data_IF_265550971278
#
_entry.id   IF_265550971278
#
_cell.length_a   1.000
_cell.length_b   1.000
_cell.length_c   1.000
_cell.angle_alpha   90.00
_cell.angle_beta   90.00
_cell.angle_gamma   90.00
#
_symmetry.space_group_name_H-M   'P 1'
#
loop_
_entity.id
_entity.type
_entity.pdbx_description
1 polymer ?
#
# COMPACT_ATOMS: atom_id res chain seq x y z
N UNK A 1 4.19 -4.10 17.91
CA UNK A 1 4.81 -3.85 17.37
C UNK A 1 4.87 -4.96 16.23
N UNK A 2 5.54 -5.81 16.41
CA UNK A 2 5.59 -6.75 15.37
C UNK A 2 4.75 -6.79 14.15
N UNK A 3 3.45 -6.81 14.52
CA UNK A 3 2.27 -6.81 13.68
C UNK A 3 2.29 -5.71 12.77
N UNK A 4 2.69 -4.43 13.36
CA UNK A 4 2.83 -3.40 12.36
C UNK A 4 3.92 -3.11 11.72
N UNK A 5 4.92 -3.73 12.07
CA UNK A 5 6.38 -3.55 11.55
C UNK A 5 6.12 -4.68 9.95
N UNK A 6 5.54 -5.75 10.09
CA UNK A 6 5.07 -7.08 9.07
C UNK A 6 4.46 -6.15 8.13
N UNK A 7 3.32 -5.70 8.54
CA UNK A 7 2.19 -5.50 7.86
C UNK A 7 2.74 -3.94 6.82
N UNK A 8 3.35 -3.18 7.44
CA UNK A 8 4.06 -2.05 6.93
C UNK A 8 5.16 -2.42 6.16
N UNK A 9 6.41 -3.37 6.29
CA UNK A 9 7.30 -3.93 5.26
C UNK A 9 6.93 -4.41 3.93
N UNK A 10 5.48 -5.60 4.08
CA UNK A 10 4.97 -6.35 2.99
C UNK A 10 4.15 -5.06 1.79
N UNK A 11 3.50 -4.49 2.84
CA UNK A 11 2.67 -3.45 2.33
C UNK A 11 4.04 -2.68 1.21
N UNK A 12 4.93 -1.66 2.00
CA UNK A 12 5.99 -1.42 1.04
C UNK A 12 6.62 -2.34 0.03
N UNK A 13 7.39 -3.42 0.29
CA UNK A 13 7.66 -3.93 -0.53
C UNK A 13 6.98 -4.78 -1.91
N UNK A 14 5.65 -4.42 -1.61
CA UNK A 14 4.77 -4.92 -3.23
C UNK A 14 3.88 -3.60 -3.79
N UNK A 15 4.23 -2.35 -2.94
CA UNK A 15 4.06 -0.99 -3.60
C UNK A 15 5.25 -0.79 -4.49
N UNK A 16 6.08 -0.95 -3.60
CA UNK A 16 7.61 -0.69 -5.06
C UNK A 16 7.96 -1.59 -5.69
N UNK A 17 7.26 -3.09 -5.87
CA UNK A 17 7.36 -4.20 -6.84
C UNK A 17 6.35 -3.69 -7.76
N UNK A 18 5.48 -2.46 -7.49
CA UNK A 18 4.69 -2.13 -8.73
C UNK A 18 2.81 -2.80 -8.08
N UNK A 19 2.64 -4.15 -7.50
CA UNK A 19 1.45 -4.31 -7.12
C UNK A 19 0.96 -3.27 -6.55
N UNK A 20 -0.46 -3.35 -7.38
CA UNK A 20 -1.46 -2.43 -6.85
C UNK A 20 -3.05 -3.21 -6.48
N UNK A 21 -4.10 -2.77 -5.95
CA UNK A 21 -5.39 -3.17 -5.84
C UNK A 21 -5.44 -4.44 -5.05
N UNK A 22 -5.60 -5.60 -5.95
CA UNK A 22 -6.03 -6.84 -5.18
C UNK A 22 -4.93 -7.32 -4.32
N UNK A 23 -3.45 -6.93 -5.22
CA UNK A 23 -2.43 -7.35 -4.24
C UNK A 23 -2.64 -6.86 -2.76
N UNK A 24 -2.60 -5.65 -2.72
CA UNK A 24 -2.85 -5.18 -1.28
C UNK A 24 -3.99 -5.41 -0.34
N UNK A 25 -5.25 -5.62 -1.03
CA UNK A 25 -6.63 -5.85 -0.64
C UNK A 25 -6.44 -6.65 0.58
N UNK A 26 -5.59 -7.93 0.59
CA UNK A 26 -5.39 -8.80 1.53
C UNK A 26 -4.56 -8.42 2.93
N UNK A 27 -3.87 -6.98 2.63
CA UNK A 27 -2.76 -6.62 3.65
C UNK A 27 -3.51 -5.39 4.45
N UNK A 28 -4.52 -5.28 3.88
CA UNK A 28 -5.25 -3.99 4.61
C UNK A 28 -6.53 -5.00 5.69
N UNK A 29 -6.51 -6.04 5.48
CA UNK A 29 -7.54 -6.72 6.67
C UNK A 29 -6.64 -7.41 7.50
N UNK A 30 -5.18 -7.35 7.57
CA UNK A 30 -4.47 -7.41 8.38
C UNK A 30 -4.63 -6.61 10.27
N UNK A 31 -4.19 -7.05 10.84
CA UNK A 31 -4.12 -6.68 12.32
C UNK A 31 -3.29 -5.71 12.54
N UNK A 32 -1.95 -5.64 11.45
CA UNK A 32 -1.12 -4.40 11.51
C UNK A 32 -1.82 -3.32 11.09
N UNK A 33 -2.22 -3.48 9.41
CA UNK A 33 -3.19 -2.32 8.96
C UNK A 33 -3.99 -1.34 9.53
N UNK A 34 -5.12 -2.27 10.60
CA UNK A 34 -6.11 -1.60 11.49
C UNK A 34 -5.52 -1.04 12.63
N UNK A 35 -4.40 -1.25 12.99
CA UNK A 35 -3.27 -0.60 13.98
C UNK A 35 -3.06 0.68 13.65
N UNK A 36 -2.53 0.66 12.09
CA UNK A 36 -1.79 1.96 11.47
C UNK A 36 -3.06 2.76 10.57
N UNK A 37 -4.16 2.27 10.38
CA UNK A 37 -5.31 3.12 10.49
C UNK A 37 -5.78 3.87 11.25
N UNK A 38 -5.89 3.21 12.80
CA UNK A 38 -6.17 4.07 13.97
C UNK A 38 -5.32 4.71 14.61
N UNK A 39 -4.01 4.90 14.19
CA UNK A 39 -3.08 6.31 14.71
C UNK A 39 -3.40 7.47 14.34
N UNK A 40 -3.28 8.60 15.08
CA UNK A 40 -3.03 10.00 14.69
C UNK A 40 -2.65 10.48 13.29
N UNK A 41 -2.63 11.04 12.75
CA UNK A 41 -2.23 11.74 11.70
C UNK A 41 -0.60 12.14 11.82
N UNK A 42 0.38 10.82 11.16
CA UNK A 42 1.81 11.15 11.33
C UNK A 42 2.44 10.14 10.10
N UNK A 43 3.47 10.15 9.89
CA UNK A 43 4.14 9.98 8.89
C UNK A 43 4.05 8.37 8.08
N UNK A 44 3.90 7.55 8.87
CA UNK A 44 3.77 6.07 8.61
C UNK A 44 2.45 5.81 8.36
N UNK A 45 1.26 6.27 9.04
CA UNK A 45 -0.22 6.23 8.63
C UNK A 45 -0.32 6.88 7.21
N UNK A 46 0.44 8.41 7.39
CA UNK A 46 -0.34 8.83 6.04
C UNK A 46 0.23 8.37 4.96
N UNK A 47 1.49 7.80 5.21
CA UNK A 47 2.49 7.08 3.68
C UNK A 47 1.56 5.54 3.23
N UNK A 48 1.36 4.62 4.44
CA UNK A 48 0.44 3.44 3.98
C UNK A 48 -0.91 4.20 3.42
N UNK A 49 -1.77 4.61 4.05
CA UNK A 49 -3.03 5.16 3.46
C UNK A 49 -2.90 5.71 1.77
N UNK A 50 -2.27 6.58 1.92
CA UNK A 50 -1.63 7.23 0.48
C UNK A 50 -1.09 5.70 -0.53
N UNK A 51 -0.80 4.70 -0.23
CA UNK A 51 -0.32 3.25 -1.01
C UNK A 51 -2.25 2.69 -1.36
N UNK A 52 -3.06 2.84 -0.21
CA UNK A 52 -4.24 2.49 -0.90
C UNK A 52 -5.10 3.48 -1.62
N UNK A 53 -4.64 4.94 -1.51
CA UNK A 53 -6.01 6.01 -2.18
C UNK A 53 -5.39 6.43 -3.80
N UNK A 54 -4.08 5.77 -4.18
CA UNK A 54 -3.27 5.62 -4.88
C UNK A 54 -3.90 4.73 -6.53
N UNK A 55 -4.82 4.89 -6.77
CA UNK A 55 -5.74 4.41 -7.36
C UNK A 55 -5.83 4.54 -8.88
N UNK A 56 -4.22 5.70 -9.54
CA UNK A 56 -4.14 6.31 -10.87
C UNK A 56 -2.64 5.29 -11.42
N UNK A 57 -1.77 5.05 -10.79
CA UNK A 57 -0.39 4.84 -11.31
C UNK A 57 -0.37 3.35 -11.29
N UNK A 58 -0.99 2.45 -12.48
CA UNK A 58 -0.37 1.45 -12.90
C UNK A 58 0.92 1.92 -13.82
N UNK A 59 1.96 1.87 -13.15
CA UNK A 59 3.32 2.39 -12.94
C UNK A 59 3.65 0.72 -14.21
N UNK A 60 3.17 0.01 -14.46
CA UNK A 60 3.89 -1.14 -15.31
C UNK A 60 2.89 -1.31 -16.50
N UNK A 61 1.65 -0.55 -16.55
CA UNK A 61 1.39 -0.42 -17.96
C UNK A 61 2.04 0.97 -18.69
N UNK A 62 2.53 0.48 -19.21
CA UNK A 62 3.06 1.47 -20.58
C UNK A 62 1.92 1.39 -21.52
N UNK A 63 1.76 2.59 -21.95
CA UNK A 63 1.24 3.36 -22.70
C UNK A 63 1.96 3.04 -23.79
N UNK A 64 1.76 2.35 -24.47
CA UNK A 64 2.12 2.45 -26.41
C UNK A 64 1.33 2.53 -26.85
N UNK A 65 1.37 4.51 -27.51
CA UNK A 65 0.28 4.63 -28.19
C UNK A 65 0.48 4.15 -29.58
N UNK A 66 -0.64 3.69 -30.37
CA UNK A 66 -0.74 3.23 -31.87
C UNK A 66 -0.46 4.44 -32.28
N UNK A 67 0.10 4.10 -33.96
CA UNK A 67 -0.03 5.12 -34.85
C UNK A 67 -0.97 4.52 -35.57
#
# INVERSE_FOLDING_TARGET
>A
KEEVFRTVTEMNKKYFSGYRNEALKQLIETKGFKIVEQLDECFIQEYIMGMIKDQNADNNKLHIPIN
#
